data_IF_577343348548
#
_entry.id   IF_577343348548
#
_cell.length_a   1.000
_cell.length_b   1.000
_cell.length_c   1.000
_cell.angle_alpha   90.00
_cell.angle_beta   90.00
_cell.angle_gamma   90.00
#
_symmetry.space_group_name_H-M   'P 1'
#
loop_
_entity.id
_entity.type
_entity.pdbx_description
1 polymer ?
#
# COMPACT_ATOMS: atom_id res chain seq x y z
N UNK A 1 23.14 -47.14 18.09
CA UNK A 1 23.15 -46.66 16.53
C UNK A 1 23.07 -45.75 16.21
N UNK A 2 23.25 -44.27 16.21
CA UNK A 2 23.14 -43.10 15.31
C UNK A 2 23.86 -42.85 14.63
N UNK A 3 23.62 -42.97 13.66
CA UNK A 3 23.65 -42.10 12.18
C UNK A 3 22.92 -42.34 10.63
N UNK A 4 21.59 -42.55 11.03
CA UNK A 4 20.86 -42.26 9.90
C UNK A 4 19.99 -41.09 9.87
N UNK A 5 20.29 -39.95 10.74
CA UNK A 5 19.19 -38.88 10.98
C UNK A 5 20.36 -37.32 10.17
N UNK A 6 21.48 -38.01 9.72
CA UNK A 6 22.23 -36.79 9.11
C UNK A 6 22.06 -36.53 7.33
N UNK A 7 21.29 -37.68 6.67
CA UNK A 7 21.34 -38.05 5.46
C UNK A 7 20.15 -37.25 5.23
N UNK A 8 19.44 -36.92 5.89
CA UNK A 8 17.91 -36.45 5.00
C UNK A 8 17.78 -34.69 4.81
N UNK A 9 18.75 -34.23 5.43
CA UNK A 9 18.94 -32.54 4.98
C UNK A 9 19.48 -32.24 3.78
N UNK A 10 20.37 -33.48 3.60
CA UNK A 10 21.37 -32.76 2.10
C UNK A 10 20.49 -33.31 0.94
N UNK A 11 19.44 -34.13 1.00
CA UNK A 11 18.89 -34.12 -0.60
C UNK A 11 17.88 -32.85 -1.12
N UNK A 12 17.13 -32.25 0.36
CA UNK A 12 16.29 -31.02 0.44
C UNK A 12 17.01 -29.83 -0.37
N UNK A 13 18.23 -29.87 0.22
CA UNK A 13 18.85 -28.40 -0.52
C UNK A 13 19.27 -28.57 -1.87
N UNK A 14 19.51 -29.81 -2.74
CA UNK A 14 19.77 -30.15 -3.88
C UNK A 14 18.66 -29.63 -5.02
N UNK A 15 17.51 -29.63 -4.84
CA UNK A 15 16.34 -29.10 -5.69
C UNK A 15 16.02 -27.76 -6.06
N UNK A 16 16.80 -26.90 -5.24
CA UNK A 16 16.20 -25.67 -5.33
C UNK A 16 17.71 -24.80 -6.14
N UNK A 17 18.64 -25.54 -7.18
CA UNK A 17 19.34 -24.35 -7.20
C UNK A 17 19.83 -24.68 -8.47
N UNK A 18 18.69 -25.09 -9.81
CA UNK A 18 18.60 -25.68 -11.15
C UNK A 18 18.16 -24.93 -11.98
N UNK A 19 17.45 -23.67 -12.39
CA UNK A 19 16.93 -23.10 -13.35
C UNK A 19 17.32 -21.79 -13.96
N UNK A 20 17.69 -21.86 -15.16
CA UNK A 20 18.05 -20.57 -15.59
C UNK A 20 16.79 -19.91 -16.52
N UNK A 21 16.82 -18.52 -16.69
CA UNK A 21 15.60 -17.56 -17.38
C UNK A 21 15.65 -17.30 -18.85
N UNK A 22 14.53 -17.56 -19.44
CA UNK A 22 14.69 -16.32 -20.92
C UNK A 22 13.03 -16.29 -20.64
N UNK A 23 12.94 -14.93 -20.98
CA UNK A 23 11.62 -14.24 -21.72
C UNK A 23 12.08 -12.93 -22.30
N UNK A 24 11.25 -12.96 -23.50
CA UNK A 24 11.99 -11.62 -24.58
C UNK A 24 10.32 -11.38 -25.50
N UNK A 25 10.29 -10.25 -25.18
CA UNK A 25 9.25 -9.32 -25.83
C UNK A 25 9.55 -8.09 -27.59
N UNK A 26 8.32 -8.75 -28.08
CA UNK A 26 8.38 -7.31 -29.09
C UNK A 26 6.80 -7.74 -30.09
N UNK A 27 5.91 -6.37 -30.13
CA UNK A 27 5.05 -6.34 -30.85
C UNK A 27 5.43 -5.32 -32.18
N UNK A 28 4.78 -5.51 -33.36
CA UNK A 28 3.09 -4.36 -33.71
C UNK A 28 2.28 -5.08 -34.62
N UNK A 29 1.11 -3.99 -34.04
CA UNK A 29 -0.36 -3.79 -35.14
C UNK A 29 -0.49 -4.83 -36.42
N UNK A 30 -2.12 -4.38 -36.70
CA UNK A 30 -3.26 -5.84 -37.07
C UNK A 30 -3.90 -5.28 -38.06
N UNK A 31 -4.48 -5.83 -39.41
CA UNK A 31 -6.02 -5.16 -40.00
C UNK A 31 -6.56 -6.41 -39.84
N UNK A 32 -8.13 -5.98 -40.33
CA UNK A 32 -9.28 -7.15 -40.72
C UNK A 32 -9.27 -7.90 -41.75
N UNK A 33 -8.43 -8.19 -42.32
CA UNK A 33 -7.93 -9.36 -43.17
C UNK A 33 -7.73 -10.33 -42.30
N UNK A 34 -6.27 -10.04 -41.27
CA UNK A 34 -5.89 -10.83 -40.27
C UNK A 34 -6.61 -11.18 -39.31
N UNK A 35 -8.29 -10.75 -39.72
CA UNK A 35 -9.20 -11.55 -38.45
C UNK A 35 -9.27 -12.79 -39.33
N UNK A 36 -10.09 -12.85 -40.53
CA UNK A 36 -10.67 -14.01 -40.89
C UNK A 36 -9.53 -15.15 -41.41
N UNK A 37 -8.29 -14.68 -41.50
CA UNK A 37 -7.21 -15.34 -41.35
C UNK A 37 -6.70 -15.87 -39.91
N UNK A 38 -6.69 -15.07 -38.82
CA UNK A 38 -6.94 -15.47 -37.75
C UNK A 38 -7.38 -16.28 -36.66
N UNK A 39 -9.26 -16.24 -37.39
CA UNK A 39 -9.99 -17.47 -37.24
C UNK A 39 -9.75 -18.80 -37.72
N UNK A 40 -8.87 -18.99 -38.79
CA UNK A 40 -8.81 -20.14 -39.03
C UNK A 40 -7.27 -20.93 -38.97
N UNK A 41 -6.38 -19.69 -38.64
CA UNK A 41 -5.11 -19.95 -37.98
C UNK A 41 -5.33 -19.95 -36.53
N UNK A 42 -6.70 -20.00 -35.72
CA UNK A 42 -6.81 -19.88 -34.44
C UNK A 42 -6.54 -21.41 -33.80
N UNK A 43 -7.49 -22.08 -34.80
CA UNK A 43 -7.18 -24.18 -34.52
C UNK A 43 -5.76 -24.32 -35.12
N UNK A 44 -5.19 -23.61 -36.02
CA UNK A 44 -4.28 -24.16 -36.90
C UNK A 44 -2.79 -23.44 -35.91
N UNK A 45 -2.47 -22.57 -35.15
CA UNK A 45 -1.29 -22.03 -35.01
C UNK A 45 -1.56 -21.08 -33.58
N UNK A 46 -2.39 -21.47 -32.93
CA UNK A 46 -2.49 -20.75 -31.37
C UNK A 46 -2.92 -21.42 -30.41
N UNK A 47 -3.97 -22.45 -30.48
CA UNK A 47 -4.44 -22.82 -29.41
C UNK A 47 -3.61 -23.98 -29.10
N UNK A 48 -2.67 -24.75 -29.95
CA UNK A 48 -1.79 -25.48 -29.70
C UNK A 48 -0.52 -25.15 -28.75
N UNK A 49 -0.31 -24.07 -28.78
CA UNK A 49 0.63 -23.50 -28.47
C UNK A 49 -0.22 -23.13 -26.89
N UNK A 50 -0.70 -22.31 -26.55
CA UNK A 50 -1.38 -22.15 -25.27
C UNK A 50 -1.90 -22.90 -24.77
N UNK A 51 -2.52 -24.06 -25.59
CA UNK A 51 -3.05 -25.46 -25.16
C UNK A 51 -1.95 -26.47 -24.56
N UNK A 52 -0.63 -26.32 -25.06
CA UNK A 52 0.35 -26.87 -24.64
C UNK A 52 1.47 -26.73 -23.90
N UNK A 53 1.02 -25.39 -23.94
CA UNK A 53 1.83 -24.59 -22.72
C UNK A 53 1.11 -24.61 -21.11
N UNK A 54 -0.26 -24.82 -21.19
CA UNK A 54 -0.94 -25.03 -20.21
C UNK A 54 -1.13 -26.35 -20.01
N UNK A 55 -1.15 -27.18 -20.99
CA UNK A 55 -0.98 -28.96 -20.63
C UNK A 55 0.30 -29.23 -20.19
N UNK A 56 1.38 -28.53 -20.21
CA UNK A 56 2.73 -28.95 -19.66
C UNK A 56 3.01 -28.35 -18.39
N UNK A 57 2.44 -26.97 -18.18
CA UNK A 57 2.25 -26.76 -16.60
C UNK A 57 1.37 -27.35 -16.10
N UNK A 58 0.16 -28.16 -16.73
CA UNK A 58 -0.77 -28.57 -16.09
C UNK A 58 0.25 -30.07 -15.31
N UNK A 59 0.40 -30.65 -16.75
CA UNK A 59 1.65 -32.04 -16.49
C UNK A 59 2.56 -32.16 -15.22
N UNK A 60 3.49 -30.59 -15.43
CA UNK A 60 4.23 -30.55 -14.21
C UNK A 60 3.77 -30.41 -12.89
N UNK A 61 2.83 -29.27 -12.80
CA UNK A 61 1.86 -29.67 -11.34
C UNK A 61 1.69 -30.90 -11.21
N UNK A 62 0.78 -31.97 -11.90
CA UNK A 62 0.23 -33.08 -11.87
C UNK A 62 1.85 -34.28 -11.74
N UNK A 63 2.76 -34.00 -12.19
CA UNK A 63 4.26 -34.82 -11.83
C UNK A 63 4.40 -34.17 -10.43
N UNK A 64 4.37 -32.76 -9.78
CA UNK A 64 4.89 -31.95 -8.64
C UNK A 64 4.09 -32.81 -7.79
N UNK A 65 2.80 -32.89 -7.68
CA UNK A 65 1.81 -33.45 -7.06
C UNK A 65 1.91 -34.44 -7.07
N UNK A 66 2.26 -35.54 -7.89
CA UNK A 66 2.34 -37.11 -7.52
C UNK A 66 3.45 -37.50 -6.84
N UNK A 67 4.47 -36.45 -7.07
CA UNK A 67 5.80 -36.67 -6.44
C UNK A 67 5.74 -36.56 -5.01
N UNK A 68 5.45 -35.08 -4.66
CA UNK A 68 4.96 -35.26 -3.13
C UNK A 68 4.51 -35.68 -2.49
N UNK A 69 3.14 -36.23 -3.24
CA UNK A 69 2.36 -37.31 -2.78
C UNK A 69 2.84 -38.87 -2.24
N UNK A 70 4.22 -39.01 -3.26
CA UNK A 70 5.08 -40.52 -2.55
C UNK A 70 6.00 -39.82 -1.71
N UNK A 71 6.45 -38.32 -1.38
CA UNK A 71 6.96 -37.92 -0.49
C UNK A 71 6.34 -38.10 1.19
N UNK A 72 5.49 -37.59 0.98
CA UNK A 72 4.33 -37.73 2.02
C UNK A 72 4.09 -38.95 2.82
N UNK A 73 3.96 -40.24 2.08
CA UNK A 73 3.63 -41.00 2.09
C UNK A 73 4.91 -41.67 2.85
N UNK A 74 6.32 -41.46 2.15
CA UNK A 74 7.81 -42.30 2.30
C UNK A 74 7.94 -41.39 3.60
N UNK A 75 7.30 -40.51 4.47
CA UNK A 75 7.83 -39.60 5.54
C UNK A 75 7.09 -40.55 6.60
N UNK A 76 5.90 -40.58 6.18
CA UNK A 76 4.57 -40.81 7.02
C UNK A 76 4.73 -42.54 7.54
N UNK A 77 5.34 -43.65 6.16
CA UNK A 77 5.75 -44.46 6.35
C UNK A 77 7.17 -45.01 7.58
N UNK A 78 7.58 -43.85 7.42
CA UNK A 78 9.01 -43.64 7.71
C UNK A 78 8.90 -43.36 9.37
N UNK A 79 7.76 -42.44 9.71
CA UNK A 79 7.65 -42.10 11.02
C UNK A 79 6.80 -43.24 11.96
N UNK A 80 5.92 -44.08 11.00
CA UNK A 80 6.04 -46.09 11.48
C UNK A 80 6.54 -46.01 12.50
N UNK A 81 7.61 -46.43 11.74
CA UNK A 81 8.75 -47.02 12.03
C UNK A 81 8.96 -46.88 14.02
N UNK A 82 9.14 -45.12 13.88
CA UNK A 82 9.26 -44.93 15.24
C UNK A 82 7.90 -44.70 15.97
N UNK A 83 6.73 -45.00 15.45
CA UNK A 83 5.65 -44.95 16.26
C UNK A 83 4.57 -45.92 15.68
N UNK A 84 4.68 -47.04 16.37
CA UNK A 84 3.81 -48.52 16.06
C UNK A 84 2.52 -47.62 15.97
N UNK A 85 1.61 -47.07 16.49
CA UNK A 85 0.54 -46.81 16.81
C UNK A 85 -0.09 -46.67 15.34
N UNK A 86 0.76 -45.73 14.61
CA UNK A 86 0.10 -44.97 13.31
C UNK A 86 -0.07 -46.25 11.79
N UNK A 87 -1.60 -46.10 11.49
CA UNK A 87 -2.23 -46.24 10.51
C UNK A 87 -0.99 -46.35 8.92
N UNK A 88 -1.07 -47.82 8.67
CA UNK A 88 -0.45 -47.71 7.20
C UNK A 88 -1.23 -46.51 5.68
N UNK A 89 -0.24 -45.70 5.42
CA UNK A 89 -0.55 -45.00 4.36
C UNK A 89 -0.67 -45.49 3.25
N UNK A 90 -1.78 -45.80 2.49
CA UNK A 90 -1.73 -46.19 0.88
C UNK A 90 -0.95 -45.19 -0.12
N UNK A 91 -0.49 -44.64 -1.10
CA UNK A 91 -0.60 -44.03 -1.82
C UNK A 91 -1.78 -43.36 -2.56
N UNK A 92 -2.51 -44.46 -2.95
CA UNK A 92 -4.55 -43.44 -2.46
C UNK A 92 -5.16 -42.72 -1.48
N UNK A 93 -4.50 -43.01 -0.60
CA UNK A 93 -4.96 -42.48 0.70
C UNK A 93 -4.29 -41.27 0.99
N UNK A 94 -2.76 -41.02 0.86
CA UNK A 94 -1.83 -40.01 0.27
C UNK A 94 -2.34 -38.63 -0.36
N UNK A 95 -2.55 -39.50 -1.33
CA UNK A 95 -3.13 -38.52 -2.45
C UNK A 95 -4.42 -37.91 -1.90
N UNK A 96 -5.25 -39.01 -1.58
CA UNK A 96 -6.46 -38.30 -0.52
C UNK A 96 -6.67 -36.97 -0.21
N UNK A 97 -5.81 -37.23 0.70
CA UNK A 97 -5.26 -36.07 1.75
C UNK A 97 -4.58 -35.14 1.20
N UNK A 98 -4.20 -34.83 0.75
CA UNK A 98 -3.28 -33.77 0.15
C UNK A 98 -4.71 -32.97 -0.85
N UNK A 99 -5.29 -34.01 -1.65
CA UNK A 99 -6.61 -33.31 -2.55
C UNK A 99 -7.15 -32.31 -1.34
N UNK A 100 -8.01 -33.27 -0.65
CA UNK A 100 -8.57 -32.81 0.71
C UNK A 100 -8.25 -31.47 1.13
N UNK A 101 -7.19 -31.63 1.32
CA UNK A 101 -6.76 -30.05 2.42
C UNK A 101 -6.16 -28.74 1.27
N UNK A 102 -5.85 -29.22 -0.17
CA UNK A 102 -5.84 -28.45 -1.14
C UNK A 102 -6.87 -27.69 -1.54
N UNK A 103 -8.16 -28.60 -1.68
CA UNK A 103 -9.61 -28.02 -1.68
C UNK A 103 -9.77 -26.90 -0.39
N UNK A 104 -9.56 -27.74 1.16
CA UNK A 104 -9.67 -26.71 1.75
C UNK A 104 -9.14 -25.54 2.02
N UNK A 105 -7.86 -25.43 1.65
CA UNK A 105 -7.17 -24.28 1.48
C UNK A 105 -8.04 -23.37 0.16
N UNK A 106 -8.01 -23.63 -1.19
CA UNK A 106 -9.01 -23.28 -1.77
C UNK A 106 -10.02 -22.64 -1.08
N UNK A 107 -10.53 -23.44 -0.64
CA UNK A 107 -11.84 -22.94 0.24
C UNK A 107 -11.65 -21.50 0.88
N UNK A 108 -10.51 -21.69 1.95
CA UNK A 108 -10.57 -20.48 2.78
C UNK A 108 -10.06 -19.39 2.16
N UNK A 109 -8.71 -19.67 1.03
CA UNK A 109 -8.34 -18.28 0.17
C UNK A 109 -9.84 -17.44 -0.47
N UNK A 110 -10.44 -18.29 -1.06
CA UNK A 110 -11.84 -18.06 -1.82
C UNK A 110 -12.22 -16.90 -0.93
N UNK A 111 -13.00 -17.39 0.50
CA UNK A 111 -13.65 -16.47 1.72
C UNK A 111 -12.68 -15.74 1.88
N UNK A 112 -11.38 -15.65 2.29
CA UNK A 112 -10.65 -14.69 2.41
C UNK A 112 -10.61 -13.80 1.09
N UNK A 113 -10.32 -13.65 -0.12
CA UNK A 113 -10.48 -12.82 -1.03
C UNK A 113 -11.83 -12.01 -1.36
N UNK A 114 -13.31 -13.14 -1.00
CA UNK A 114 -14.59 -12.69 -0.98
C UNK A 114 -14.84 -11.60 0.32
N UNK A 115 -13.90 -11.77 1.53
CA UNK A 115 -14.41 -10.97 3.16
C UNK A 115 -13.45 -9.41 2.24
N UNK A 116 -12.20 -9.58 1.75
CA UNK A 116 -11.81 -8.44 1.26
C UNK A 116 -12.33 -7.44 0.20
N UNK A 117 -13.01 -8.45 -0.57
CA UNK A 117 -13.66 -7.89 -2.10
C UNK A 117 -15.29 -6.99 -1.10
N UNK A 118 -15.78 -7.66 -0.28
CA UNK A 118 -16.83 -6.55 0.71
C UNK A 118 -16.41 -5.44 1.85
N UNK A 119 -15.16 -5.54 2.02
CA UNK A 119 -14.19 -4.44 2.65
C UNK A 119 -13.85 -3.25 2.24
N UNK A 120 -14.07 -3.33 0.71
CA UNK A 120 -14.06 -1.94 -0.15
C UNK A 120 -15.15 -2.02 -1.42
N UNK A 121 -15.66 -1.32 -0.21
CA UNK A 121 -17.09 -1.16 -1.53
C UNK A 121 -16.74 0.43 -2.82
N UNK A 122 -16.95 -0.17 -4.11
CA UNK A 122 -16.66 0.83 -4.85
C UNK A 122 -15.31 0.52 -5.55
N UNK A 123 -14.23 -0.37 -5.02
CA UNK A 123 -13.12 -0.44 -5.64
C UNK A 123 -13.37 -0.88 -7.39
N UNK A 124 -14.10 -1.46 -7.75
CA UNK A 124 -14.54 -2.68 -9.02
C UNK A 124 -15.44 -1.36 -9.56
N UNK A 125 -15.25 -0.93 -10.91
CA UNK A 125 -16.03 -0.30 -11.60
C UNK A 125 -16.21 -1.75 -12.96
N UNK A 126 -17.77 -1.80 -13.49
CA UNK A 126 -18.39 -2.79 -14.26
C UNK A 126 -17.33 -1.91 -15.85
N UNK A 127 -16.62 -2.39 -16.68
CA UNK A 127 -16.03 -2.69 -17.66
C UNK A 127 -16.57 -3.21 -18.46
N UNK A 128 -18.12 -3.20 -19.45
CA UNK A 128 -18.20 -4.22 -20.29
C UNK A 128 -18.92 -5.88 -19.43
N UNK A 129 -17.84 -6.92 -20.05
CA UNK A 129 -18.46 -7.90 -19.73
C UNK A 129 -17.39 -8.21 -17.97
N UNK A 130 -16.27 -7.52 -17.92
CA UNK A 130 -15.49 -7.69 -17.01
C UNK A 130 -15.10 -6.13 -16.14
N UNK A 131 -15.05 -6.75 -14.94
CA UNK A 131 -14.46 -6.23 -13.81
C UNK A 131 -13.37 -5.26 -13.87
N UNK A 132 -13.39 -3.87 -13.73
CA UNK A 132 -11.73 -3.30 -14.01
C UNK A 132 -11.63 -2.37 -12.32
N UNK A 133 -10.45 -2.50 -11.60
CA UNK A 133 -10.22 -1.32 -10.39
C UNK A 133 -10.16 -0.25 -11.24
N UNK A 134 -10.75 0.92 -10.17
CA UNK A 134 -10.72 2.08 -10.47
C UNK A 134 -10.14 2.53 -9.90
N UNK A 135 -8.98 2.88 -11.24
CA UNK A 135 -7.59 3.56 -11.11
C UNK A 135 -7.60 4.70 -9.66
N UNK A 136 -6.70 4.91 -9.31
CA UNK A 136 -6.91 5.87 -8.08
C UNK A 136 -6.27 7.36 -8.57
N UNK A 137 -6.68 8.26 -8.12
CA UNK A 137 -6.92 9.51 -8.37
C UNK A 137 -5.76 10.30 -8.94
N UNK A 138 -5.19 10.82 -9.85
CA UNK A 138 -3.71 11.20 -10.47
C UNK A 138 -3.49 11.95 -9.41
N UNK A 139 -2.21 11.60 -8.57
CA UNK A 139 -1.18 12.67 -7.90
C UNK A 139 -1.27 13.71 -8.48
N UNK A 140 -1.76 15.18 -8.27
CA UNK A 140 -1.32 16.34 -8.63
C UNK A 140 -0.23 16.51 -8.60
N UNK A 141 0.62 17.32 -9.96
CA UNK A 141 2.17 17.62 -9.78
C UNK A 141 2.44 18.12 -8.17
N UNK A 142 3.49 17.55 -8.49
CA UNK A 142 4.11 18.74 -7.15
C UNK A 142 4.02 20.12 -6.61
N UNK A 143 4.30 20.27 -7.99
CA UNK A 143 4.30 22.03 -7.70
C UNK A 143 2.52 22.76 -7.69
N UNK A 144 1.72 21.76 -8.06
CA UNK A 144 0.35 22.21 -8.03
C UNK A 144 0.04 21.83 -6.60
N UNK A 145 0.75 20.96 -5.78
CA UNK A 145 0.46 20.59 -4.07
C UNK A 145 1.30 21.63 -3.55
N UNK A 146 2.32 22.06 -3.82
CA UNK A 146 2.85 23.19 -3.20
C UNK A 146 2.23 24.36 -3.04
N UNK A 147 1.81 24.77 -4.43
CA UNK A 147 0.89 26.20 -4.71
C UNK A 147 -0.60 26.16 -3.55
N UNK A 148 -0.56 24.79 -3.74
CA UNK A 148 -2.53 24.79 -3.25
C UNK A 148 -2.24 25.01 -1.51
N UNK A 149 -1.09 24.17 -0.56
CA UNK A 149 -0.70 24.44 0.60
C UNK A 149 -0.16 25.91 0.75
N UNK A 150 0.41 26.38 0.33
CA UNK A 150 1.12 27.83 -0.15
C UNK A 150 -0.82 28.61 -0.03
N UNK A 151 -1.57 28.30 -0.93
CA UNK A 151 -2.47 28.86 -0.99
C UNK A 151 -3.51 29.05 0.33
N UNK A 152 -3.45 27.67 0.83
CA UNK A 152 -4.08 27.47 1.91
C UNK A 152 -3.98 28.00 3.29
N UNK A 153 -2.46 28.30 3.63
CA UNK A 153 -1.83 29.09 4.95
C UNK A 153 -1.87 29.66 4.67
N UNK A 154 -1.89 30.64 3.28
CA UNK A 154 -2.02 32.23 3.44
C UNK A 154 -3.30 32.73 3.80
N UNK A 155 -4.46 32.12 2.59
CA UNK A 155 -6.01 32.07 3.48
C UNK A 155 -6.25 32.23 4.97
N UNK A 156 -5.29 30.95 5.83
CA UNK A 156 -5.61 30.78 7.01
C UNK A 156 -4.75 31.61 7.52
N UNK A 157 -3.84 32.94 7.57
CA UNK A 157 -3.03 33.78 7.79
C UNK A 157 -3.93 35.14 8.05
N UNK A 158 -4.33 35.40 6.63
CA UNK A 158 -5.48 36.06 6.51
C UNK A 158 -6.32 36.54 7.13
N UNK A 159 -7.33 35.25 7.32
CA UNK A 159 -8.86 35.40 8.39
C UNK A 159 -7.59 35.30 9.85
N UNK A 160 -6.65 35.07 10.12
CA UNK A 160 -6.35 35.45 11.66
C UNK A 160 -5.68 36.48 11.99
N UNK A 161 -5.34 37.58 11.29
CA UNK A 161 -4.88 38.68 10.87
C UNK A 161 -6.34 40.18 10.72
N UNK A 162 -7.42 39.53 10.11
CA UNK A 162 -8.29 40.32 9.82
C UNK A 162 -9.26 40.31 11.22
N UNK A 163 -9.30 39.01 11.90
CA UNK A 163 -9.66 38.70 13.36
C UNK A 163 -9.09 39.47 14.12
N UNK A 164 -7.76 39.43 14.56
CA UNK A 164 -6.33 40.43 15.20
C UNK A 164 -6.67 42.24 15.12
N UNK A 165 -7.06 42.32 13.72
CA UNK A 165 -7.39 43.59 13.98
C UNK A 165 -9.19 44.24 14.31
N UNK A 166 -9.80 43.01 14.19
CA UNK A 166 -10.90 43.48 14.72
C UNK A 166 -10.71 43.58 16.82
N UNK A 167 -9.68 43.27 17.50
CA UNK A 167 -9.98 42.75 18.87
C UNK A 167 -8.17 43.63 19.14
N UNK A 168 -8.28 44.37 18.81
CA UNK A 168 -7.45 45.04 19.19
C UNK A 168 -5.32 44.68 18.96
N UNK A 169 -5.45 43.65 18.18
CA UNK A 169 -4.04 43.13 18.12
C UNK A 169 -4.21 41.84 18.37
N UNK A 170 -5.25 41.49 19.22
CA UNK A 170 -4.71 39.75 19.93
C UNK A 170 -5.17 39.23 18.89
N UNK A 171 -4.06 38.09 18.50
CA UNK A 171 -4.63 36.61 18.09
C UNK A 171 -5.71 36.04 18.75
N UNK A 172 -6.41 34.81 18.39
CA UNK A 172 -6.68 33.79 19.31
C UNK A 172 -6.38 33.38 20.48
N UNK A 173 -6.53 32.34 21.95
CA UNK A 173 -6.16 31.83 22.56
C UNK A 173 -6.34 30.67 22.05
N UNK A 174 -5.50 29.69 22.18
CA UNK A 174 -5.43 28.14 21.79
C UNK A 174 -6.17 27.22 22.94
N UNK A 175 -7.18 26.61 21.80
CA UNK A 175 -8.51 26.13 22.42
C UNK A 175 -9.85 25.87 21.63
N UNK A 176 -11.06 26.17 22.22
CA UNK A 176 -12.15 25.93 21.88
C UNK A 176 -12.92 26.82 21.48
N UNK A 177 -12.42 28.43 21.95
CA UNK A 177 -12.60 29.68 21.25
C UNK A 177 -11.93 30.17 19.53
N UNK A 178 -10.79 29.31 19.51
CA UNK A 178 -10.39 29.59 18.23
C UNK A 178 -11.25 28.92 16.72
N UNK A 179 -11.63 27.32 17.41
CA UNK A 179 -12.06 26.87 16.48
C UNK A 179 -13.57 26.83 16.42
N UNK A 180 -14.42 27.43 17.21
CA UNK A 180 -15.43 28.14 17.34
C UNK A 180 -15.66 29.63 16.29
N UNK A 181 -14.44 30.70 16.34
CA UNK A 181 -14.30 31.58 15.81
C UNK A 181 -14.04 31.85 14.45
N UNK A 182 -13.24 30.90 13.89
CA UNK A 182 -12.11 30.57 12.34
C UNK A 182 -12.80 29.27 12.00
N UNK A 183 -13.56 29.48 10.66
CA UNK A 183 -14.09 28.31 10.55
C UNK A 183 -12.88 27.02 9.87
N UNK A 184 -13.53 25.82 10.98
CA UNK A 184 -12.86 24.54 10.71
C UNK A 184 -12.70 24.55 9.32
N UNK A 185 -12.70 24.99 8.29
CA UNK A 185 -12.22 24.49 7.06
C UNK A 185 -10.99 25.06 6.46
N UNK A 186 -10.47 26.19 7.28
CA UNK A 186 -9.36 27.01 7.09
C UNK A 186 -8.42 26.39 7.62
N UNK A 187 -8.39 25.33 8.72
CA UNK A 187 -7.40 24.52 10.02
C UNK A 187 -7.23 23.25 9.06
N UNK A 188 -7.46 22.89 7.99
CA UNK A 188 -7.29 21.87 7.21
C UNK A 188 -6.29 21.78 6.14
N UNK A 189 -5.66 20.77 5.87
CA UNK A 189 -4.25 20.54 5.15
C UNK A 189 -4.83 20.14 3.62
N UNK A 190 -4.32 20.83 2.44
CA UNK A 190 -5.04 20.35 1.27
C UNK A 190 -4.01 18.53 1.04
N UNK A 191 -3.31 18.62 1.72
CA UNK A 191 -2.25 17.20 1.63
C UNK A 191 -1.53 17.25 2.41
N UNK A 192 -1.44 16.09 3.56
CA UNK A 192 -2.36 14.67 3.44
C UNK A 192 -4.30 15.23 3.66
N UNK A 193 -4.78 14.40 3.19
CA UNK A 193 -6.24 15.02 3.38
C UNK A 193 -6.28 14.00 5.50
N UNK A 194 -6.96 15.16 5.90
CA UNK A 194 -7.22 14.86 7.52
C UNK A 194 -6.18 15.57 8.53
N UNK A 195 -5.05 15.72 7.67
CA UNK A 195 -3.95 17.31 8.64
C UNK A 195 -4.58 18.09 8.60
N UNK A 196 -4.41 18.80 9.91
CA UNK A 196 -4.55 20.03 10.18
C UNK A 196 -3.10 20.91 10.95
N UNK A 197 -3.22 22.29 10.71
CA UNK A 197 -2.44 22.89 10.65
C UNK A 197 -2.58 23.25 12.45
N UNK A 198 -0.84 22.76 13.22
CA UNK A 198 -0.95 23.26 14.43
C UNK A 198 -0.55 24.81 14.72
N UNK A 199 -1.64 25.59 16.07
CA UNK A 199 -1.69 26.55 16.43
C UNK A 199 -1.17 26.52 17.70
N UNK A 200 -0.41 27.86 17.28
CA UNK A 200 0.40 28.31 19.23
C UNK A 200 -0.16 29.49 19.43
N UNK A 201 -0.84 30.38 18.95
CA UNK A 201 -1.67 31.76 19.46
C UNK A 201 -1.16 32.31 20.60
N UNK A 202 -1.93 33.10 20.78
CA UNK A 202 -1.98 34.19 21.74
C UNK A 202 -0.45 35.22 22.11
N UNK A 203 -0.07 35.38 20.83
CA UNK A 203 0.89 36.61 20.71
C UNK A 203 0.17 37.87 20.27
N UNK A 204 0.57 38.80 20.62
CA UNK A 204 -0.21 40.23 19.44
C UNK A 204 0.44 40.60 18.41
N UNK A 205 -0.54 40.90 17.30
CA UNK A 205 0.02 41.42 16.05
C UNK A 205 1.14 42.32 15.95
N UNK A 206 1.52 43.04 17.09
CA UNK A 206 2.50 44.29 17.41
C UNK A 206 3.00 44.17 18.50
N UNK A 207 3.22 43.45 18.91
CA UNK A 207 3.97 43.77 20.60
C UNK A 207 5.22 44.74 20.58
N UNK A 208 4.81 46.02 20.63
CA UNK A 208 5.91 46.83 20.64
C UNK A 208 7.47 46.48 21.22
N UNK A 209 7.29 45.45 21.89
CA UNK A 209 8.50 44.62 22.69
C UNK A 209 8.86 43.94 22.10
N UNK A 210 8.29 42.98 21.21
CA UNK A 210 9.04 42.09 20.87
C UNK A 210 9.55 42.19 19.32
N UNK A 211 10.69 41.86 19.21
CA UNK A 211 11.89 42.35 18.37
C UNK A 211 11.94 41.37 17.08
N UNK A 212 11.07 40.36 16.97
CA UNK A 212 10.84 39.40 15.86
C UNK A 212 9.47 38.72 15.70
N UNK A 213 9.25 38.67 14.41
CA UNK A 213 7.96 38.22 14.46
C UNK A 213 7.99 36.48 14.90
N UNK A 214 6.98 35.82 15.07
CA UNK A 214 7.05 34.62 15.71
C UNK A 214 6.25 33.67 15.21
N UNK A 215 6.25 32.40 15.79
CA UNK A 215 5.46 31.13 14.78
C UNK A 215 4.15 30.94 15.76
N UNK A 216 3.24 31.72 14.27
CA UNK A 216 1.67 31.78 14.86
C UNK A 216 0.95 30.51 14.67
N UNK A 217 1.17 29.75 13.32
CA UNK A 217 0.92 28.32 12.72
C UNK A 217 1.71 27.55 12.30
N UNK A 218 1.89 26.18 12.46
CA UNK A 218 2.49 25.53 11.05
C UNK A 218 2.10 23.91 10.78
N UNK A 219 2.17 23.57 9.40
CA UNK A 219 2.23 22.42 9.20
C UNK A 219 2.71 21.09 10.28
N UNK A 220 2.03 20.09 10.34
CA UNK A 220 2.52 18.95 11.19
C UNK A 220 3.32 18.06 10.26
N UNK A 221 3.96 17.26 11.40
CA UNK A 221 5.29 16.11 11.22
C UNK A 221 5.18 15.32 10.07
N UNK A 222 3.36 14.54 9.97
CA UNK A 222 2.87 14.13 8.68
C UNK A 222 3.09 15.15 7.12
N UNK A 223 3.50 16.18 7.06
CA UNK A 223 3.58 16.85 5.67
C UNK A 223 5.32 16.49 4.83
N UNK A 224 6.23 15.98 5.95
CA UNK A 224 7.70 16.41 5.43
C UNK A 224 8.51 16.73 6.35
N UNK A 225 9.58 16.98 5.81
CA UNK A 225 10.80 17.67 6.85
C UNK A 225 11.04 19.18 6.87
N UNK A 226 10.61 19.72 5.66
CA UNK A 226 10.49 21.34 5.56
C UNK A 226 8.80 21.32 5.35
N UNK A 227 8.59 22.55 6.05
CA UNK A 227 7.15 22.24 6.75
C UNK A 227 7.00 24.05 6.47
N UNK A 228 5.81 24.22 5.85
CA UNK A 228 5.01 26.23 5.81
C UNK A 228 4.68 26.38 7.51
N UNK A 229 5.16 27.47 7.63
CA UNK A 229 5.19 28.04 8.97
C UNK A 229 4.48 29.41 8.90
N UNK A 230 3.32 30.05 9.85
CA UNK A 230 2.72 31.29 9.33
C UNK A 230 3.90 32.14 10.45
N UNK A 231 3.91 32.89 10.32
CA UNK A 231 4.48 34.24 11.38
C UNK A 231 3.22 35.03 11.81
N UNK A 232 3.65 35.82 13.05
CA UNK A 232 2.98 37.00 13.82
C UNK A 232 2.30 38.02 12.89
N UNK A 233 3.95 38.22 11.73
CA UNK A 233 3.68 39.25 10.79
C UNK A 233 2.86 39.18 10.00
N UNK A 234 2.07 37.84 9.36
CA UNK A 234 1.79 37.17 7.96
C UNK A 234 2.50 37.00 7.34
N UNK A 235 3.77 36.67 7.54
CA UNK A 235 4.87 35.98 6.26
C UNK A 235 4.44 34.50 6.41
N UNK A 236 5.22 34.06 5.81
CA UNK A 236 4.81 32.38 5.09
C UNK A 236 6.25 32.05 5.05
N UNK A 237 7.07 31.33 5.98
CA UNK A 237 8.40 30.70 5.30
C UNK A 237 8.40 29.22 5.61
N UNK A 238 8.96 28.76 4.74
CA UNK A 238 9.89 27.38 4.52
C UNK A 238 10.40 26.86 5.71
N UNK A 239 10.46 26.23 6.89
CA UNK A 239 11.62 26.24 7.65
C UNK A 239 11.21 24.63 8.08
N UNK A 240 12.50 24.26 8.62
CA UNK A 240 12.84 22.95 8.73
C UNK A 240 12.30 21.90 10.36
N UNK A 241 12.04 21.44 10.72
CA UNK A 241 11.52 20.61 11.53
C UNK A 241 12.41 21.18 12.80
N UNK A 242 13.77 21.41 12.68
CA UNK A 242 14.68 22.11 13.69
C UNK A 242 14.65 22.84 13.59
N UNK A 243 14.51 23.99 12.90
CA UNK A 243 14.25 25.60 13.05
C UNK A 243 12.46 25.60 13.77
N UNK A 244 11.64 24.80 13.72
CA UNK A 244 10.48 25.39 14.27
C UNK A 244 10.76 25.19 15.89
N UNK A 245 11.46 23.82 15.71
CA UNK A 245 11.07 23.13 17.06
C UNK A 245 12.21 24.60 18.10
N UNK A 246 13.40 24.95 17.18
CA UNK A 246 14.24 26.12 17.92
C UNK A 246 13.75 27.63 18.48
N UNK A 247 12.48 27.86 17.14
CA UNK A 247 11.98 28.93 17.86
C UNK A 247 10.70 28.73 18.62
N UNK A 248 10.25 27.34 18.75
CA UNK A 248 9.08 27.56 19.69
C UNK A 248 9.72 27.51 21.40
N UNK A 249 11.06 26.84 21.35
CA UNK A 249 11.60 26.47 22.65
C UNK A 249 12.23 27.56 23.35
N UNK A 250 12.59 28.82 22.33
CA UNK A 250 13.25 29.91 22.27
C UNK A 250 12.07 30.81 22.99
N UNK A 251 10.90 30.70 23.08
CA UNK A 251 9.76 31.40 23.64
C UNK A 251 8.92 30.66 25.17
N UNK A 252 9.86 29.46 25.77
CA UNK A 252 9.45 29.66 27.05
C UNK A 252 10.48 30.35 28.06
N UNK A 253 9.47 31.18 28.72
CA UNK A 253 10.51 31.67 29.98
C UNK A 253 10.56 30.94 30.84
#
# INVERSE_FOLDING_TARGET
MPHATRSVFVWLALMVVGWPQAASAGMPSVTLADVSRAVSRFTELGLTGLARQRLEVISFFVVGLLASTGVIQWVWNGLRNDFPVLPRLSYARALGIIILWGLLFVLVLTMISGARELMTPGAWEKQGLTYRLVPPPPVPPIEAEIRARHEAINRLGGRLVDYARGRGGAFPVPGHAVEEEVEELLWRLPSPPGGRYHYVGGVLLNDEYVVSPTILAYEPDTVGSDRLVLMTDGTVLWLSASEIERMLTSEEP
#
